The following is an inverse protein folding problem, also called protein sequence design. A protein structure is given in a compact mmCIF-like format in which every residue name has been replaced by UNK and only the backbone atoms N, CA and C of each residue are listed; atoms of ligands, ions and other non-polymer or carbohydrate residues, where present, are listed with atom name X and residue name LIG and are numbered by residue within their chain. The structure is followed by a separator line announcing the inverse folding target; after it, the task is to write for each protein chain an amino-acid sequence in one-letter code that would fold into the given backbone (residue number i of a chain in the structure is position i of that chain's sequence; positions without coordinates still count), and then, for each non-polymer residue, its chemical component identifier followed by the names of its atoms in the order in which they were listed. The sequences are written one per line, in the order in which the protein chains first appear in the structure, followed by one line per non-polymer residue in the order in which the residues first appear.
data_IF_100122537219
#
_entry.id   IF_100122537219
#
_cell.length_a   1.000
_cell.length_b   1.000
_cell.length_c   1.000
_cell.angle_alpha   90.00
_cell.angle_beta   90.00
_cell.angle_gamma   90.00
#
_symmetry.space_group_name_H-M   'P 1'
#
loop_
_entity.id
_entity.type
_entity.pdbx_description
1 polymer ?
#
# COMPACT_ATOMS: atom_id res chain seq x y z
N UNK A 1 -13.73 -13.47 11.71
CA UNK A 1 -13.45 -13.02 13.03
C UNK A 1 -14.76 -13.10 13.94
N UNK A 2 -14.15 -13.47 15.44
CA UNK A 2 -15.33 -13.36 15.97
C UNK A 2 -15.89 -11.83 16.65
N UNK A 3 -16.67 -11.66 17.19
CA UNK A 3 -16.56 -10.16 17.31
C UNK A 3 -16.94 -10.04 18.83
N UNK A 4 -17.56 -11.13 19.43
CA UNK A 4 -17.87 -11.80 20.86
C UNK A 4 -16.72 -11.61 21.44
N UNK A 5 -15.51 -12.70 20.75
CA UNK A 5 -14.54 -13.03 21.40
C UNK A 5 -13.86 -11.42 21.50
N UNK A 6 -13.78 -10.74 20.46
CA UNK A 6 -13.09 -9.31 21.40
C UNK A 6 -13.66 -8.04 21.79
N UNK A 7 -15.37 -8.27 22.11
CA UNK A 7 -15.97 -7.56 23.09
C UNK A 7 -15.52 -8.03 24.60
N UNK A 8 -15.30 -9.48 24.21
CA UNK A 8 -14.75 -10.02 25.86
C UNK A 8 -13.89 -10.20 26.38
N UNK A 9 -12.67 -9.83 26.11
CA UNK A 9 -11.22 -9.71 26.19
C UNK A 9 -11.19 -7.83 26.56
N UNK A 10 -11.98 -7.01 25.61
CA UNK A 10 -11.61 -5.76 26.28
C UNK A 10 -12.52 -5.87 27.33
N UNK A 11 -13.86 -6.21 27.27
CA UNK A 11 -13.89 -6.11 28.99
C UNK A 11 -12.97 -7.11 30.10
N UNK A 12 -12.25 -7.93 29.83
CA UNK A 12 -11.49 -8.31 30.89
C UNK A 12 -10.19 -7.46 31.05
N UNK A 13 -9.78 -6.85 30.09
CA UNK A 13 -9.07 -5.72 29.96
C UNK A 13 -9.50 -3.89 31.38
N UNK A 14 -11.19 -4.01 30.52
CA UNK A 14 -11.43 -3.14 31.38
C UNK A 14 -11.52 -3.27 32.99
N UNK A 15 -11.61 -4.52 33.29
CA UNK A 15 -12.12 -5.19 34.67
C UNK A 15 -10.44 -5.01 35.58
N UNK A 16 -9.28 -5.23 34.72
CA UNK A 16 -8.18 -4.96 34.92
C UNK A 16 -7.79 -4.26 35.30
N UNK A 17 -8.15 -3.02 34.87
CA UNK A 17 -7.74 -1.31 34.89
C UNK A 17 -8.49 -0.84 36.37
N UNK A 18 -9.77 -1.19 36.43
CA UNK A 18 -10.59 -0.97 37.70
C UNK A 18 -10.27 -1.93 38.61
N UNK A 19 -9.27 -2.81 38.38
CA UNK A 19 -8.41 -3.30 39.84
C UNK A 19 -9.55 -4.29 40.36
N UNK A 20 -10.67 -4.65 39.68
CA UNK A 20 -11.71 -6.08 40.06
C UNK A 20 -10.94 -7.04 39.49
N UNK A 21 -10.05 -6.99 38.73
CA UNK A 21 -9.31 -9.06 37.91
C UNK A 21 -7.92 -8.44 38.05
N UNK A 22 -7.26 -9.31 38.92
CA UNK A 22 -6.09 -9.41 38.38
C UNK A 22 -5.19 -9.77 37.47
N UNK A 23 -4.16 -9.24 36.46
CA UNK A 23 -3.69 -8.87 34.86
C UNK A 23 -2.97 -10.55 35.13
N UNK A 24 -2.33 -11.08 35.94
CA UNK A 24 -2.01 -12.54 35.28
C UNK A 24 -3.08 -13.34 35.20
N UNK A 25 -4.24 -13.18 35.62
CA UNK A 25 -5.22 -14.14 35.75
C UNK A 25 -5.58 -13.96 34.73
N UNK A 26 -5.80 -12.97 33.75
CA UNK A 26 -6.27 -12.56 32.62
C UNK A 26 -5.70 -13.10 31.36
N UNK A 27 -4.25 -13.03 31.76
CA UNK A 27 -3.68 -13.10 30.59
C UNK A 27 -3.50 -14.87 30.31
N UNK A 28 -3.56 -15.52 31.65
CA UNK A 28 -3.83 -17.09 31.91
C UNK A 28 -4.56 -17.66 31.46
N UNK A 29 -6.15 -17.17 31.20
CA UNK A 29 -7.27 -17.26 31.20
C UNK A 29 -7.47 -17.38 29.85
N UNK A 30 -6.44 -16.41 28.92
CA UNK A 30 -6.80 -15.89 27.46
C UNK A 30 -5.22 -17.12 26.96
N UNK A 31 -4.75 -17.54 27.47
CA UNK A 31 -3.28 -18.16 27.06
C UNK A 31 -3.96 -19.62 26.87
N UNK A 32 -3.98 -20.43 27.96
CA UNK A 32 -4.36 -21.60 28.12
C UNK A 32 -5.66 -22.53 26.80
N UNK A 33 -6.38 -21.70 26.46
CA UNK A 33 -7.18 -22.03 25.12
C UNK A 33 -6.14 -21.65 23.82
N UNK A 34 -6.05 -20.32 23.92
CA UNK A 34 -5.23 -20.27 22.71
C UNK A 34 -3.88 -20.89 22.26
N UNK A 35 -2.89 -21.70 23.24
CA UNK A 35 -2.25 -22.59 22.77
C UNK A 35 -2.94 -23.90 22.63
N UNK A 36 -3.85 -23.74 23.12
CA UNK A 36 -4.26 -25.51 22.34
C UNK A 36 -4.63 -24.98 20.78
N UNK A 37 -5.44 -24.11 20.55
CA UNK A 37 -6.16 -23.77 19.66
C UNK A 37 -5.05 -23.53 18.26
N UNK A 38 -3.71 -23.10 18.92
CA UNK A 38 -2.68 -22.48 18.10
C UNK A 38 -1.86 -23.69 17.56
N UNK A 39 -1.87 -24.93 18.78
CA UNK A 39 -1.22 -26.46 18.72
C UNK A 39 -1.75 -26.74 17.49
N UNK A 40 -3.39 -27.23 16.70
CA UNK A 40 -4.42 -27.54 16.20
C UNK A 40 -4.07 -26.67 15.26
N UNK A 41 -4.06 -25.22 14.86
CA UNK A 41 -3.67 -24.51 13.39
C UNK A 41 -2.67 -24.56 12.94
N UNK A 42 -1.43 -25.42 13.72
CA UNK A 42 -0.20 -26.01 13.13
C UNK A 42 -0.49 -27.04 11.91
N UNK A 43 -1.00 -27.70 12.30
CA UNK A 43 -1.80 -29.00 11.60
C UNK A 43 -2.74 -29.06 10.63
N UNK A 44 -3.56 -27.47 10.74
CA UNK A 44 -4.71 -27.00 9.94
C UNK A 44 -3.60 -26.69 8.13
N UNK A 45 -3.51 -27.38 7.24
CA UNK A 45 -3.26 -26.78 5.97
C UNK A 45 -3.77 -25.71 5.73
N UNK A 46 -2.63 -24.56 5.25
CA UNK A 46 -2.94 -23.09 5.23
C UNK A 46 -3.43 -23.02 3.68
N UNK A 47 -4.27 -21.80 3.26
CA UNK A 47 -4.52 -21.66 1.93
C UNK A 47 -3.39 -22.10 0.68
N UNK A 48 -2.25 -22.04 1.11
CA UNK A 48 -0.73 -21.88 0.79
C UNK A 48 -0.54 -23.60 0.30
N UNK A 49 -0.98 -24.70 0.86
CA UNK A 49 -0.76 -25.85 1.37
C UNK A 49 -1.65 -26.47 0.26
N UNK A 50 -2.56 -25.60 -0.40
CA UNK A 50 -3.51 -26.74 -1.47
C UNK A 50 -2.98 -26.59 -2.46
N UNK A 51 -2.48 -27.79 -3.34
CA UNK A 51 -1.81 -27.59 -4.71
C UNK A 51 -2.87 -27.66 -5.61
N UNK A 52 -3.17 -26.34 -6.47
CA UNK A 52 -4.35 -26.05 -7.80
C UNK A 52 -3.09 -27.46 -8.98
N UNK A 53 -4.13 -28.17 -9.38
CA UNK A 53 -3.66 -28.46 -10.83
C UNK A 53 -3.16 -27.78 -11.50
N UNK A 54 -1.68 -27.41 -12.24
CA UNK A 54 -1.18 -27.53 -13.61
C UNK A 54 -2.27 -26.36 -14.53
N UNK A 55 -2.04 -25.04 -14.68
CA UNK A 55 -2.66 -24.52 -15.81
C UNK A 55 -2.11 -24.77 -17.24
N UNK A 56 -3.38 -24.54 -18.32
CA UNK A 56 -2.92 -24.46 -19.64
C UNK A 56 -2.64 -23.15 -19.93
N UNK A 57 -1.98 -22.30 -18.98
CA UNK A 57 -0.84 -21.15 -19.39
C UNK A 57 0.45 -21.64 -19.34
N UNK A 58 1.15 -21.23 -20.71
CA UNK A 58 2.54 -21.05 -21.17
C UNK A 58 3.30 -20.35 -20.73
N UNK A 59 4.13 -20.48 -19.84
CA UNK A 59 5.31 -19.01 -19.34
C UNK A 59 5.91 -18.59 -20.76
N UNK A 60 6.00 -17.47 -21.05
CA UNK A 60 6.54 -16.52 -22.37
C UNK A 60 7.94 -17.06 -22.25
N UNK A 61 8.91 -17.12 -20.68
CA UNK A 61 10.42 -17.70 -21.37
C UNK A 61 10.44 -18.46 -21.46
N UNK A 62 10.05 -19.35 -21.31
CA UNK A 62 10.43 -21.17 -21.44
C UNK A 62 9.39 -22.33 -21.66
N UNK A 63 8.51 -21.61 -21.87
CA UNK A 63 7.13 -22.78 -22.35
C UNK A 63 6.55 -24.10 -21.54
N UNK A 64 6.84 -23.56 -20.56
CA UNK A 64 6.08 -24.41 -19.55
C UNK A 64 4.93 -24.35 -18.76
N UNK A 65 4.28 -24.74 -18.32
CA UNK A 65 3.06 -24.40 -17.96
C UNK A 65 3.32 -24.24 -16.32
N UNK A 66 2.32 -22.91 -16.49
CA UNK A 66 2.97 -22.08 -15.40
C UNK A 66 1.30 -23.13 -14.07
N UNK A 67 2.43 -22.91 -12.54
CA UNK A 67 1.77 -23.17 -11.55
C UNK A 67 0.74 -21.69 -11.04
N UNK A 68 -0.33 -22.37 -10.31
CA UNK A 68 -0.74 -21.08 -9.39
C UNK A 68 -0.29 -21.48 -8.01
N UNK A 69 0.18 -20.28 -7.34
CA UNK A 69 1.11 -19.74 -6.12
C UNK A 69 0.71 -18.77 -5.30
N UNK A 70 0.84 -18.90 -3.97
CA UNK A 70 0.29 -17.71 -3.01
C UNK A 70 1.08 -16.75 -2.51
N UNK A 71 1.20 -16.00 -3.16
CA UNK A 71 2.16 -14.69 -1.95
C UNK A 71 1.34 -13.99 -1.33
N UNK A 72 1.80 -12.97 -0.76
CA UNK A 72 1.52 -11.27 -0.07
C UNK A 72 0.12 -10.95 -0.25
N UNK A 73 0.20 -10.83 -1.92
CA UNK A 73 -0.99 -9.78 -2.65
C UNK A 73 -2.12 -10.87 -3.35
N UNK A 74 -2.31 -12.37 -2.77
CA UNK A 74 -3.29 -13.12 -3.67
C UNK A 74 -2.39 -14.06 -4.37
N UNK A 75 -2.95 -15.10 -4.80
CA UNK A 75 -2.78 -16.06 -5.72
C UNK A 75 -1.62 -15.47 -6.82
N UNK A 76 -1.20 -16.03 -7.65
CA UNK A 76 -0.17 -15.28 -9.11
C UNK A 76 0.18 -17.05 -9.70
N UNK A 77 0.17 -16.85 -10.85
CA UNK A 77 1.30 -17.83 -11.72
C UNK A 77 2.30 -17.34 -11.63
N UNK A 78 3.24 -19.02 -11.29
CA UNK A 78 4.49 -18.98 -11.49
C UNK A 78 5.33 -19.80 -12.05
N UNK A 79 6.03 -19.44 -12.59
CA UNK A 79 7.00 -20.85 -13.76
C UNK A 79 7.57 -22.05 -12.59
N UNK A 80 7.20 -23.20 -12.81
CA UNK A 80 7.73 -24.29 -12.01
C UNK A 80 9.40 -24.08 -11.97
N UNK A 81 9.89 -23.80 -13.47
CA UNK A 81 11.28 -23.86 -13.33
C UNK A 81 12.24 -22.60 -12.60
N UNK A 82 11.08 -22.42 -11.41
CA UNK A 82 12.03 -21.14 -10.37
C UNK A 82 13.26 -21.91 -9.67
N UNK A 83 13.01 -22.95 -9.46
CA UNK A 83 14.10 -24.03 -8.81
C UNK A 83 15.27 -24.49 -9.49
N UNK A 84 14.90 -24.24 -10.49
CA UNK A 84 15.91 -24.97 -11.62
C UNK A 84 17.33 -23.76 -12.17
N UNK A 85 18.47 -24.68 -13.19
CA UNK A 85 19.47 -23.39 -13.48
C UNK A 85 19.28 -24.03 -14.92
N UNK A 86 19.01 -22.42 -15.71
CA UNK A 86 19.18 -21.06 -14.84
C UNK A 86 17.71 -21.17 -14.48
N UNK A 87 17.17 -20.19 -13.36
CA UNK A 87 16.24 -19.97 -12.77
C UNK A 87 15.17 -19.35 -13.58
N UNK A 88 13.64 -19.61 -13.97
CA UNK A 88 13.37 -18.67 -14.77
C UNK A 88 12.11 -17.72 -13.29
N UNK A 89 12.15 -16.46 -13.30
CA UNK A 89 11.77 -16.42 -12.54
C UNK A 89 10.80 -15.09 -12.71
N UNK A 90 9.62 -15.89 -13.67
CA UNK A 90 8.52 -15.40 -14.45
C UNK A 90 7.43 -15.71 -14.08
N UNK A 91 6.62 -14.30 -13.49
CA UNK A 91 5.32 -14.67 -13.01
C UNK A 91 4.46 -13.63 -13.37
N UNK A 92 2.99 -13.97 -13.00
CA UNK A 92 2.07 -13.34 -13.86
C UNK A 92 0.75 -13.11 -12.76
N UNK A 93 -0.43 -11.87 -12.62
CA UNK A 93 -1.06 -11.77 -12.44
C UNK A 93 -2.60 -12.55 -13.12
N UNK A 94 -3.71 -13.15 -12.28
CA UNK A 94 -4.47 -13.52 -13.51
C UNK A 94 -5.79 -13.52 -12.75
N UNK A 95 -7.18 -13.92 -13.54
CA UNK A 95 -8.08 -13.74 -12.75
C UNK A 95 -8.59 -15.11 -13.34
N UNK A 96 -9.81 -15.89 -12.36
CA UNK A 96 -10.45 -17.12 -12.70
C UNK A 96 -11.66 -16.58 -13.60
N UNK A 97 -12.16 -16.92 -14.74
CA UNK A 97 -13.04 -16.85 -15.25
C UNK A 97 -14.36 -17.68 -14.71
N UNK A 98 -15.39 -17.80 -14.53
CA UNK A 98 -16.91 -18.63 -14.62
C UNK A 98 -16.66 -19.71 -14.90
N UNK A 99 -15.97 -20.18 -16.44
CA UNK A 99 -15.66 -21.09 -17.08
C UNK A 99 -14.40 -21.98 -17.05
N UNK A 100 -13.89 -21.48 -15.87
CA UNK A 100 -12.41 -22.19 -15.41
C UNK A 100 -11.06 -21.66 -15.89
N UNK A 101 -11.32 -20.92 -16.71
CA UNK A 101 -10.43 -20.51 -17.37
C UNK A 101 -9.72 -19.29 -17.21
N UNK A 102 -8.55 -19.11 -17.43
CA UNK A 102 -7.66 -18.08 -16.58
C UNK A 102 -7.37 -17.43 -17.57
N UNK A 103 -7.85 -16.21 -17.47
CA UNK A 103 -7.40 -14.80 -18.12
C UNK A 103 -5.97 -13.96 -17.34
N UNK A 104 -5.29 -13.68 -18.07
CA UNK A 104 -3.66 -13.33 -17.67
C UNK A 104 -4.04 -11.69 -17.27
N UNK A 105 -4.70 -11.01 -16.25
CA UNK A 105 -4.37 -9.48 -15.93
C UNK A 105 -3.20 -9.16 -16.04
N UNK A 106 -2.92 -8.53 -16.84
CA UNK A 106 -1.60 -7.32 -16.94
C UNK A 106 -2.11 -6.54 -15.56
N UNK A 107 -1.35 -5.78 -15.03
CA UNK A 107 -1.38 -5.07 -13.66
C UNK A 107 -1.75 -3.59 -14.87
N UNK A 108 -3.02 -2.87 -14.62
CA UNK A 108 -2.90 -1.95 -15.28
C UNK A 108 -2.34 -0.79 -14.54
N UNK A 109 -1.26 -0.44 -14.99
CA UNK A 109 -0.83 0.61 -14.52
C UNK A 109 -0.93 1.95 -15.55
N UNK A 110 -1.65 2.93 -14.50
CA UNK A 110 -2.56 3.93 -14.75
C UNK A 110 -1.35 4.77 -15.84
N UNK A 111 -1.79 5.25 -17.19
CA UNK A 111 -1.21 6.10 -17.95
C UNK A 111 -1.02 7.62 -17.68
N UNK A 112 0.11 8.50 -17.71
CA UNK A 112 -0.25 9.81 -17.03
C UNK A 112 -0.04 10.41 -18.54
N UNK A 113 -0.43 11.52 -18.56
CA UNK A 113 -0.91 12.76 -19.91
C UNK A 113 0.97 12.91 -19.81
N UNK A 114 1.85 12.39 -19.15
CA UNK A 114 3.65 13.12 -18.78
C UNK A 114 4.29 12.13 -20.03
N UNK A 115 5.31 12.82 -20.93
CA UNK A 115 6.38 12.10 -21.35
C UNK A 115 7.61 12.25 -20.75
N UNK A 116 8.67 10.72 -20.84
CA UNK A 116 9.51 11.13 -20.27
C UNK A 116 10.52 11.72 -20.59
N UNK A 117 11.17 12.82 -20.19
CA UNK A 117 12.29 13.94 -20.77
C UNK A 117 13.18 13.26 -21.52
N UNK A 118 13.85 11.86 -21.13
CA UNK A 118 14.87 11.17 -21.86
C UNK A 118 14.80 10.50 -22.83
N UNK A 119 13.60 10.20 -23.21
CA UNK A 119 12.98 9.27 -24.75
C UNK A 119 12.25 9.27 -24.94
N UNK A 120 10.75 10.21 -24.81
CA UNK A 120 9.66 10.50 -24.94
C UNK A 120 8.67 9.85 -25.04
N UNK A 121 8.88 8.24 -24.52
CA UNK A 121 8.16 7.38 -24.28
C UNK A 121 6.98 8.01 -22.84
N UNK A 122 5.53 7.75 -23.07
CA UNK A 122 4.75 8.07 -22.35
C UNK A 122 5.21 6.86 -20.87
N UNK A 123 4.46 7.88 -19.67
CA UNK A 123 4.84 8.14 -18.41
C UNK A 123 3.67 6.98 -17.97
N UNK A 124 4.04 5.83 -17.03
CA UNK A 124 3.26 5.03 -16.31
C UNK A 124 3.24 5.04 -14.81
N UNK A 125 2.10 5.09 -14.22
CA UNK A 125 2.23 5.04 -12.55
C UNK A 125 2.14 3.78 -12.20
N UNK A 126 3.50 3.32 -11.57
CA UNK A 126 3.32 2.01 -10.87
C UNK A 126 3.36 2.43 -9.28
N UNK A 127 3.42 0.99 -8.68
CA UNK A 127 3.78 0.87 -6.90
C UNK A 127 4.69 -0.06 -6.51
N UNK A 128 5.86 1.00 -5.89
CA UNK A 128 6.56 0.24 -5.45
C UNK A 128 6.41 0.39 -3.50
N UNK A 129 7.94 -0.27 -2.84
CA UNK A 129 7.79 -0.30 -1.85
C UNK A 129 7.64 1.48 -0.79
N UNK A 130 7.74 2.09 -1.60
CA UNK A 130 7.47 3.56 -1.07
C UNK A 130 6.12 4.16 -1.36
N UNK A 131 5.37 3.77 -2.26
CA UNK A 131 3.85 4.11 -2.75
C UNK A 131 4.04 3.80 -4.18
N UNK A 132 3.04 5.01 -4.31
CA UNK A 132 2.82 5.02 -6.39
C UNK A 132 4.11 6.05 -6.61
N UNK A 133 4.65 5.52 -7.65
CA UNK A 133 5.17 6.36 -8.41
C UNK A 133 5.32 6.78 -10.03
N UNK A 134 5.64 7.37 -11.06
CA UNK A 134 5.61 7.85 -12.22
C UNK A 134 6.97 7.22 -12.76
N UNK A 135 6.92 5.78 -13.72
CA UNK A 135 8.55 5.57 -14.53
C UNK A 135 8.12 5.64 -15.84
N UNK A 136 8.69 5.62 -17.05
CA UNK A 136 8.98 5.32 -17.90
C UNK A 136 8.45 3.89 -18.51
N UNK A 137 7.14 3.90 -19.60
CA UNK A 137 6.85 2.62 -20.05
C UNK A 137 7.76 1.94 -21.27
N UNK A 138 8.53 2.45 -21.30
CA UNK A 138 10.24 1.79 -22.08
C UNK A 138 10.90 1.49 -21.49
N UNK A 139 10.67 0.77 -19.89
CA UNK A 139 11.66 0.18 -19.12
C UNK A 139 11.47 -1.45 -19.53
N UNK A 140 13.07 -1.83 -19.52
CA UNK A 140 13.97 -1.53 -18.99
C UNK A 140 15.23 -0.64 -19.72
N UNK A 141 15.10 -0.59 -20.81
CA UNK A 141 15.89 0.62 -21.49
C UNK A 141 15.64 1.91 -21.10
N UNK A 142 14.50 2.83 -21.16
CA UNK A 142 14.41 3.91 -20.28
C UNK A 142 14.30 3.56 -18.32
N UNK A 143 14.96 4.04 -17.43
CA UNK A 143 15.09 3.73 -15.98
C UNK A 143 14.67 5.05 -15.40
N UNK A 144 14.17 6.30 -16.21
CA UNK A 144 13.95 7.18 -15.48
C UNK A 144 12.63 7.33 -14.82
N UNK A 145 12.16 7.33 -13.74
CA UNK A 145 11.28 7.44 -12.55
C UNK A 145 10.85 9.03 -11.88
N UNK A 146 10.12 9.55 -11.53
CA UNK A 146 10.03 10.92 -10.97
C UNK A 146 8.45 10.68 -10.10
N UNK A 147 9.03 11.29 -9.01
CA UNK A 147 7.14 11.24 -7.73
C UNK A 147 6.24 11.54 -8.51
N UNK A 148 4.85 11.71 -7.95
CA UNK A 148 3.74 11.65 -8.44
C UNK A 148 3.38 13.02 -7.96
N UNK A 149 3.04 14.13 -8.42
CA UNK A 149 3.23 15.29 -8.04
C UNK A 149 1.52 15.74 -7.38
N UNK A 150 1.25 16.48 -6.47
CA UNK A 150 -0.09 16.52 -6.00
C UNK A 150 -0.91 17.61 -6.54
N UNK A 151 -0.32 18.39 -7.37
CA UNK A 151 -1.10 19.51 -8.32
C UNK A 151 -0.85 20.41 -7.42
N UNK A 152 -0.41 20.70 -5.95
CA UNK A 152 -0.11 21.86 -5.59
C UNK A 152 1.36 22.58 -5.51
N UNK A 153 1.40 23.34 -6.07
CA UNK A 153 2.88 24.36 -6.05
C UNK A 153 2.93 24.45 -5.14
N UNK A 154 4.43 24.58 -4.68
CA UNK A 154 5.55 24.99 -3.44
C UNK A 154 5.60 26.48 -3.43
N UNK A 155 4.98 26.94 -2.16
CA UNK A 155 4.97 28.45 -2.10
C UNK A 155 6.45 29.00 -1.59
N UNK A 156 7.92 28.76 -2.37
CA UNK A 156 8.87 29.14 -1.79
C UNK A 156 9.88 29.27 -3.36
N UNK A 157 9.34 27.67 -3.96
CA UNK A 157 10.25 27.99 -5.24
C UNK A 157 9.12 27.70 -6.72
N UNK A 158 7.48 27.25 -5.99
CA UNK A 158 6.77 27.30 -7.01
C UNK A 158 6.67 25.92 -7.98
N UNK A 159 7.89 24.91 -7.27
CA UNK A 159 8.33 23.51 -7.59
C UNK A 159 6.91 22.36 -7.02
N UNK A 160 6.83 21.19 -7.65
CA UNK A 160 5.60 20.98 -7.59
C UNK A 160 6.22 19.78 -5.95
N UNK A 161 4.63 19.84 -5.40
CA UNK A 161 4.93 19.23 -3.70
C UNK A 161 4.36 17.53 -4.63
N UNK A 162 5.30 16.89 -3.29
CA UNK A 162 5.24 15.37 -3.66
C UNK A 162 5.53 14.69 -2.28
N UNK A 163 4.76 13.22 -2.44
CA UNK A 163 4.69 12.55 -1.44
C UNK A 163 6.00 11.99 -0.97
N UNK A 164 6.63 12.26 0.20
CA UNK A 164 8.03 11.72 0.97
C UNK A 164 7.88 10.80 1.73
N UNK A 165 8.62 10.05 2.47
CA UNK A 165 8.73 8.98 3.37
C UNK A 165 10.13 9.20 4.23
N UNK A 166 9.42 9.34 5.48
CA UNK A 166 10.59 9.72 6.60
C UNK A 166 11.62 8.39 7.31
N UNK A 167 12.64 8.63 7.45
CA UNK A 167 13.42 7.64 8.12
C UNK A 167 12.70 6.62 9.15
N UNK A 168 11.36 7.31 10.16
CA UNK A 168 10.90 6.65 10.57
C UNK A 168 9.66 6.01 9.86
N UNK A 169 9.50 6.34 8.62
CA UNK A 169 8.45 6.04 8.36
C UNK A 169 7.10 6.23 7.69
N UNK A 170 6.94 7.71 8.61
CA UNK A 170 6.22 8.54 8.73
C UNK A 170 5.70 9.30 7.08
N UNK A 171 4.81 9.43 6.15
CA UNK A 171 4.71 10.64 5.05
C UNK A 171 4.37 11.76 5.41
N UNK A 172 5.07 12.57 4.92
CA UNK A 172 5.57 14.24 4.55
C UNK A 172 5.42 14.14 3.03
N UNK A 173 4.46 15.67 2.90
CA UNK A 173 4.55 16.16 1.41
C UNK A 173 6.15 17.40 1.78
N UNK A 174 6.60 17.24 0.54
CA UNK A 174 7.59 18.40 0.47
C UNK A 174 8.01 18.55 -1.15
N UNK A 175 8.52 19.86 -1.24
CA UNK A 175 9.17 20.42 -2.81
C UNK A 175 9.40 19.34 -3.38
N UNK A 176 9.53 18.80 -5.08
CA UNK A 176 10.42 17.65 -5.41
C UNK A 176 12.02 18.27 -5.82
N UNK A 177 12.01 19.65 -5.49
CA UNK A 177 13.69 19.95 -5.31
C UNK A 177 13.93 19.82 -3.98
N UNK A 178 13.59 19.15 -3.17
CA UNK A 178 14.51 19.16 -1.32
C UNK A 178 15.18 18.61 -1.95
N UNK A 179 16.74 18.52 -1.17
CA UNK A 179 16.72 19.39 -0.32
C UNK A 179 17.24 20.78 -0.60
N UNK A 180 16.74 21.31 -1.68
CA UNK A 180 17.49 22.70 -2.10
C UNK A 180 16.20 23.98 -1.58
N UNK A 181 15.17 23.30 -1.73
CA UNK A 181 13.72 24.10 -0.94
C UNK A 181 13.62 22.88 0.00
N UNK A 182 13.51 23.72 1.22
CA UNK A 182 13.36 22.56 2.90
C UNK A 182 11.76 22.74 2.94
N UNK A 183 11.20 23.22 2.42
CA UNK A 183 9.43 23.27 2.30
C UNK A 183 8.89 21.88 2.51
N UNK A 184 8.54 21.97 4.12
CA UNK A 184 7.86 20.54 4.10
C UNK A 184 7.00 20.48 4.83
N UNK A 185 5.93 19.61 4.84
CA UNK A 185 4.18 19.52 5.50
C UNK A 185 4.51 17.93 6.35
N UNK A 186 3.91 17.81 7.06
CA UNK A 186 3.49 16.75 7.81
C UNK A 186 1.55 16.70 7.21
N UNK A 187 0.90 17.66 7.27
CA UNK A 187 -0.13 16.97 6.72
C UNK A 187 -0.30 17.13 5.22
N UNK A 188 -1.80 16.76 4.39
CA UNK A 188 -1.42 15.94 3.02
C UNK A 188 -2.12 17.56 2.45
N UNK A 189 -1.36 18.01 1.48
CA UNK A 189 -2.39 19.54 0.95
C UNK A 189 -3.00 19.20 0.20
N UNK A 190 -4.24 19.88 -0.20
CA UNK A 190 -4.96 20.11 -1.17
C UNK A 190 -4.74 20.79 -2.20
N UNK A 191 -5.32 20.47 -3.68
CA UNK A 191 -5.02 22.03 -4.78
C UNK A 191 -6.35 22.99 -4.83
N UNK A 192 -6.74 23.19 -3.91
CA UNK A 192 -7.96 23.97 -3.70
C UNK A 192 -7.75 25.30 -2.46
N UNK A 193 -7.96 26.21 -3.16
CA UNK A 193 -7.49 27.56 -2.21
C UNK A 193 -8.28 27.74 -1.31
N UNK A 194 -7.65 28.71 -0.16
CA UNK A 194 -8.89 29.05 0.88
C UNK A 194 -9.86 29.60 0.54
N UNK A 195 -11.11 29.95 0.81
CA UNK A 195 -11.80 30.72 0.67
C UNK A 195 -12.27 31.92 1.53
N UNK A 196 -11.66 31.95 2.35
CA UNK A 196 -11.56 33.05 3.56
C UNK A 196 -10.32 33.81 3.62
N UNK A 197 -8.89 33.35 3.11
CA UNK A 197 -8.04 33.75 2.78
C UNK A 197 -6.48 33.87 2.20
N UNK A 198 -7.51 32.92 0.80
CA UNK A 198 -7.21 33.31 -0.48
C UNK A 198 -5.52 32.27 -0.17
N UNK A 199 -5.57 31.45 0.71
CA UNK A 199 -3.86 30.39 1.31
C UNK A 199 -4.08 29.91 -0.28
N UNK A 200 -2.80 29.49 -0.77
CA UNK A 200 -3.06 29.09 -2.16
C UNK A 200 -3.23 27.43 -2.39
N UNK A 201 -3.40 26.39 -0.91
CA UNK A 201 -3.89 25.33 -0.34
C UNK A 201 -4.48 24.88 0.70
N UNK A 202 -5.02 23.92 0.93
CA UNK A 202 -5.36 23.86 2.43
C UNK A 202 -4.66 22.27 2.21
N UNK A 203 -5.23 21.61 3.86
CA UNK A 203 -4.42 20.65 4.27
C UNK A 203 -5.29 19.61 4.86
N UNK A 204 -5.18 18.50 4.63
CA UNK A 204 -5.66 17.23 5.59
C UNK A 204 -5.75 17.18 6.45
N UNK A 205 -6.33 17.07 7.74
CA UNK A 205 -5.94 16.71 9.18
C UNK A 205 -7.21 15.60 9.47
N UNK A 206 -6.18 14.75 10.02
CA UNK A 206 -6.62 13.60 11.16
C UNK A 206 -7.02 13.39 12.05
N UNK A 207 -8.37 13.89 12.96
CA UNK A 207 -8.57 14.04 13.91
C UNK A 207 -9.74 12.44 14.82
N UNK A 208 -9.19 11.94 15.73
CA UNK A 208 -9.63 10.33 16.26
C UNK A 208 -11.05 10.56 16.71
N UNK A 209 -11.57 11.89 16.80
CA UNK A 209 -13.22 12.03 16.98
C UNK A 209 -13.69 12.45 15.80
N UNK A 210 -13.39 12.73 14.81
CA UNK A 210 -14.07 14.15 14.00
C UNK A 210 -13.57 13.61 12.02
N UNK A 211 -12.78 12.04 12.49
CA UNK A 211 -12.56 11.97 11.02
C UNK A 211 -11.57 12.85 10.22
N UNK A 212 -11.48 12.67 9.12
CA UNK A 212 -10.54 13.84 8.26
C UNK A 212 -11.32 15.13 7.92
N UNK A 213 -10.54 16.04 8.13
CA UNK A 213 -10.63 17.36 8.27
C UNK A 213 -10.25 18.16 7.40
N UNK A 214 -10.45 19.02 6.52
CA UNK A 214 -9.44 19.86 5.80
C UNK A 214 -9.92 21.50 6.31
N UNK A 215 -8.47 21.42 6.75
CA UNK A 215 -8.00 22.94 7.40
C UNK A 215 -7.45 24.11 6.60
N UNK A 216 -7.65 25.26 6.43
CA UNK A 216 -6.46 26.12 6.76
C UNK A 216 -5.15 25.84 7.20
N UNK A 217 -3.85 26.21 6.59
CA UNK A 217 -2.79 26.51 7.06
C UNK A 217 -2.72 27.24 7.51
N UNK A 218 -3.36 28.54 7.49
CA UNK A 218 -2.90 30.05 7.96
C UNK A 218 -3.79 29.74 9.26
N UNK A 219 -2.41 29.89 10.30
CA UNK A 219 -3.41 30.54 11.68
C UNK A 219 -4.10 31.16 11.73
N UNK A 220 -4.29 32.22 10.91
CA UNK A 220 -5.08 33.35 11.00
C UNK A 220 -6.45 33.20 10.75
N UNK A 221 -6.48 32.37 9.94
CA UNK A 221 -7.55 31.78 9.34
C UNK A 221 -8.28 30.29 9.82
N UNK A 222 -9.64 30.55 10.46
CA UNK A 222 -10.04 29.52 11.11
C UNK A 222 -10.32 28.49 10.08
N UNK A 223 -11.00 28.93 8.77
CA UNK A 223 -11.36 27.86 7.83
C UNK A 223 -11.17 26.11 7.95
N UNK A 224 -12.39 25.62 8.23
CA UNK A 224 -12.31 24.47 8.46
C UNK A 224 -13.55 23.52 7.95
N UNK A 225 -13.37 22.35 6.76
CA UNK A 225 -14.56 21.85 6.25
C UNK A 225 -14.07 20.61 7.03
#
# INVERSE_FOLDING_TARGET
LDVDFTSLMEKELDEVEEGAKPWVTAVRDFYIPFSKDLDKAKDIPGPKDTVEPPTNVACEKCGRMMEIKWGRNGKFLACPGYKEDPPCKNTQNFEKLPDGTIKIVAKEDASTDEKCEKCGSPMVIKTGRFGKFIACSAYPTCKTTKPIPLGVKCPQDGGDLTQKRSKKGRNFYACANYPKCEFALWDRPVPRPCPQCQAPFLVEKYSKGAGTSVVCRNEECGYKE
#
